data_IF_629690590340
#
_entry.id   IF_629690590340
#
_cell.length_a   1.000
_cell.length_b   1.000
_cell.length_c   1.000
_cell.angle_alpha   90.00
_cell.angle_beta   90.00
_cell.angle_gamma   90.00
#
_symmetry.space_group_name_H-M   'P 1'
#
loop_
_entity.id
_entity.type
_entity.pdbx_description
1 polymer ?
#
# COMPACT_ATOMS: atom_id res chain seq x y z
N UNK A 1 -16.07 2.43 2.41
CA UNK A 1 -16.14 1.89 1.06
C UNK A 1 -14.85 0.32 1.39
N UNK A 2 -15.06 -0.74 0.39
CA UNK A 2 -13.66 -2.09 0.30
C UNK A 2 -12.93 -1.83 -0.77
N UNK A 3 -11.93 -1.16 -1.02
CA UNK A 3 -11.25 -0.87 -1.85
C UNK A 3 -10.20 -2.20 -2.11
N UNK A 4 -9.78 -1.96 -3.48
CA UNK A 4 -8.36 -3.54 -3.78
C UNK A 4 -7.58 -2.35 -4.70
N UNK A 5 -6.54 -2.53 -3.81
CA UNK A 5 -4.92 -1.42 -4.66
C UNK A 5 -4.64 -2.65 -5.20
N UNK A 6 -3.78 -2.80 -6.24
CA UNK A 6 -2.81 -3.59 -7.18
C UNK A 6 -1.71 -2.58 -7.15
N UNK A 7 -0.70 -3.02 -6.16
CA UNK A 7 0.83 -2.56 -6.44
C UNK A 7 1.46 -3.35 -7.51
N UNK A 8 1.98 -2.56 -8.51
CA UNK A 8 3.13 -3.01 -9.36
C UNK A 8 4.56 -2.51 -9.06
N UNK A 9 5.29 -3.08 -8.58
CA UNK A 9 6.77 -2.70 -8.61
C UNK A 9 7.62 -2.83 -10.13
N UNK A 10 7.51 -2.23 -10.95
CA UNK A 10 8.40 -2.16 -12.60
C UNK A 10 10.02 -2.18 -12.33
N UNK A 11 10.64 -1.79 -11.33
CA UNK A 11 11.57 -1.04 -10.31
C UNK A 11 12.81 -2.08 -9.99
N UNK A 12 13.48 -1.89 -9.95
CA UNK A 12 14.82 -2.85 -9.86
C UNK A 12 14.88 -2.95 -8.31
N UNK A 13 14.90 -2.14 -7.89
CA UNK A 13 15.03 -2.09 -5.94
C UNK A 13 13.51 -2.58 -5.45
N UNK A 14 13.61 -2.84 -4.08
CA UNK A 14 12.57 -3.17 -2.77
C UNK A 14 11.60 -1.90 -2.58
N UNK A 15 10.40 -1.99 -2.50
CA UNK A 15 10.04 -0.96 -2.00
C UNK A 15 9.09 -1.32 -0.83
N UNK A 16 8.93 -1.03 0.35
CA UNK A 16 7.87 -1.38 1.06
C UNK A 16 7.13 -0.04 1.52
N UNK A 17 5.49 -0.51 0.64
CA UNK A 17 4.75 0.43 0.93
C UNK A 17 3.93 0.49 1.97
N UNK A 18 4.04 1.76 2.74
CA UNK A 18 2.72 2.14 4.10
C UNK A 18 1.94 2.50 3.82
N UNK A 19 0.41 2.24 4.21
CA UNK A 19 -0.65 2.98 4.48
C UNK A 19 -0.86 3.64 5.77
N UNK A 20 -1.28 4.66 5.64
CA UNK A 20 -1.62 5.63 7.10
C UNK A 20 -3.25 5.51 7.25
N UNK A 21 -3.13 5.40 8.23
CA UNK A 21 -4.63 5.66 9.11
C UNK A 21 -5.34 4.04 8.52
N UNK A 22 -5.68 3.09 7.45
CA UNK A 22 -5.91 2.26 7.28
C UNK A 22 -4.94 0.35 7.46
N UNK A 23 -5.96 -0.33 7.40
CA UNK A 23 -5.09 -1.77 7.30
C UNK A 23 -5.01 -1.97 5.55
N UNK A 24 -4.30 -2.74 5.26
CA UNK A 24 -3.78 -3.29 4.01
C UNK A 24 -3.89 -4.62 4.36
N UNK A 25 -5.28 -5.55 4.00
CA UNK A 25 -5.58 -7.04 3.64
C UNK A 25 -4.95 -7.81 2.76
N UNK A 26 -3.24 -8.39 2.63
CA UNK A 26 -2.48 -8.76 1.62
C UNK A 26 -3.23 -9.87 0.69
N UNK A 27 -3.40 -10.06 -0.23
CA UNK A 27 -3.89 -11.26 -0.88
C UNK A 27 -3.11 -11.88 -1.70
N UNK A 28 -3.03 -13.44 -1.44
CA UNK A 28 -2.84 -13.95 -2.51
C UNK A 28 -3.15 -14.37 -3.96
N UNK A 29 -2.17 -15.27 -4.92
CA UNK A 29 -2.86 -15.28 -6.15
C UNK A 29 -3.80 -15.29 -6.67
N UNK A 30 -4.65 -15.86 -5.71
CA UNK A 30 -6.08 -16.32 -6.09
C UNK A 30 -6.92 -15.02 -5.64
N UNK A 31 -6.89 -14.50 -4.80
CA UNK A 31 -7.18 -13.32 -4.18
C UNK A 31 -7.35 -13.51 -2.59
N UNK A 32 -7.19 -14.90 -1.88
CA UNK A 32 -7.38 -15.06 -0.55
C UNK A 32 -6.55 -14.57 0.26
N UNK A 33 -7.76 -13.95 1.59
CA UNK A 33 -6.34 -12.98 2.31
C UNK A 33 -5.70 -13.94 2.75
N UNK A 34 -3.88 -13.28 2.81
CA UNK A 34 -3.36 -13.94 3.56
C UNK A 34 -2.90 -13.21 4.85
N UNK A 35 -2.97 -11.68 5.08
CA UNK A 35 -2.14 -11.08 6.18
C UNK A 35 -2.75 -9.80 6.35
N UNK A 36 -2.74 -9.65 7.47
CA UNK A 36 -3.24 -7.78 7.62
C UNK A 36 -1.60 -6.96 7.98
N UNK A 37 -1.46 -6.48 7.64
CA UNK A 37 -0.13 -5.25 7.60
C UNK A 37 -0.76 -4.09 7.40
N UNK A 38 0.22 -3.16 7.98
CA UNK A 38 -0.12 -1.37 7.15
C UNK A 38 1.33 -1.31 6.91
N UNK A 39 2.15 -2.32 6.46
CA UNK A 39 2.94 -2.11 5.27
C UNK A 39 3.38 -3.29 4.72
N UNK A 40 3.35 -3.51 3.26
CA UNK A 40 3.33 -4.19 2.46
C UNK A 40 4.79 -4.25 1.16
N UNK A 41 5.54 -5.11 1.72
CA UNK A 41 7.14 -5.44 1.14
C UNK A 41 6.29 -5.50 -0.47
N UNK A 42 7.50 -4.99 -1.71
CA UNK A 42 6.86 -4.62 -3.04
C UNK A 42 8.63 -5.21 -3.33
N UNK A 43 8.88 -6.48 -3.51
CA UNK A 43 10.17 -6.80 -4.33
C UNK A 43 9.93 -6.03 -5.68
N UNK A 44 11.20 -6.38 -6.59
CA UNK A 44 11.45 -5.82 -7.61
C UNK A 44 11.01 -7.08 -8.70
N UNK A 45 10.25 -6.50 -9.72
CA UNK A 45 9.44 -7.04 -10.91
C UNK A 45 8.47 -7.78 -10.14
N UNK A 46 7.63 -7.37 -9.12
CA UNK A 46 6.10 -8.20 -8.74
C UNK A 46 5.28 -7.23 -8.80
N UNK A 47 4.33 -8.11 -8.57
CA UNK A 47 3.00 -7.66 -8.33
C UNK A 47 1.74 -8.19 -7.37
N UNK A 48 1.53 -7.21 -6.17
CA UNK A 48 0.98 -7.97 -5.47
C UNK A 48 -0.63 -7.06 -5.29
N UNK A 49 -1.43 -7.46 -4.52
CA UNK A 49 -3.23 -6.58 -4.14
C UNK A 49 -3.48 -6.74 -2.92
N UNK A 50 -3.85 -6.02 -2.58
CA UNK A 50 -4.24 -6.02 -1.04
C UNK A 50 -5.64 -4.92 -0.97
N UNK A 51 -6.46 -5.21 -0.41
CA UNK A 51 -7.44 -4.73 0.49
C UNK A 51 -7.82 -3.87 1.70
N UNK A 52 -8.47 -2.78 1.29
CA UNK A 52 -8.53 -1.63 2.22
C UNK A 52 -9.85 -1.37 2.35
N UNK A 53 -10.05 -1.31 4.01
CA UNK A 53 -12.03 -0.45 3.61
C UNK A 53 -11.47 0.55 4.17
N UNK A 54 -12.01 1.43 3.49
CA UNK A 54 -11.57 3.25 3.86
C UNK A 54 -12.84 3.23 4.66
N UNK A 55 -12.49 3.28 6.15
CA UNK A 55 -13.11 3.84 7.70
C UNK A 55 -12.65 4.77 8.04
N UNK A 56 -11.47 5.69 8.14
CA UNK A 56 -10.82 6.16 8.50
C UNK A 56 -10.64 7.99 7.98
N UNK A 57 -11.96 8.61 8.00
CA UNK A 57 -12.13 9.87 7.46
C UNK A 57 -10.66 10.43 7.51
N UNK A 58 -10.08 11.34 6.92
CA UNK A 58 -9.38 11.98 6.72
C UNK A 58 -8.07 12.15 5.59
N UNK A 59 -7.10 12.75 6.29
CA UNK A 59 -5.62 12.82 4.70
C UNK A 59 -4.63 11.52 4.94
N UNK A 60 -4.34 10.75 4.45
CA UNK A 60 -3.69 9.86 4.99
C UNK A 60 -2.25 9.37 3.95
N UNK A 61 -1.34 9.66 4.17
CA UNK A 61 0.17 9.58 3.89
C UNK A 61 0.26 7.77 3.53
N UNK A 62 0.46 7.80 2.36
CA UNK A 62 0.92 6.75 1.24
C UNK A 62 2.28 6.80 0.86
N UNK A 63 3.23 6.19 0.97
CA UNK A 63 4.74 6.19 0.81
C UNK A 63 5.63 5.03 0.88
N UNK A 64 6.25 5.32 0.30
CA UNK A 64 7.57 3.84 0.35
C UNK A 64 8.13 4.06 1.57
N UNK A 65 8.58 3.20 2.99
CA UNK A 65 9.09 3.22 4.13
C UNK A 65 10.85 3.52 3.71
N UNK A 66 11.09 3.42 2.86
CA UNK A 66 13.25 4.00 2.65
C UNK A 66 12.80 5.29 2.70
N UNK A 67 13.34 5.73 3.75
CA UNK A 67 13.31 7.17 3.92
C UNK A 67 13.76 7.69 3.06
N UNK A 68 14.74 7.41 2.41
CA UNK A 68 15.17 8.21 1.21
C UNK A 68 14.66 8.51 -0.30
N UNK A 69 13.73 7.25 -0.29
CA UNK A 69 12.56 7.09 -1.60
C UNK A 69 11.48 8.22 -1.11
N UNK A 70 11.16 8.25 0.01
CA UNK A 70 10.07 9.18 0.54
C UNK A 70 10.30 10.32 0.32
N UNK A 71 11.49 10.66 1.19
CA UNK A 71 11.53 12.42 0.70
C UNK A 71 12.52 12.58 -0.44
N UNK A 72 12.80 11.60 -1.71
CA UNK A 72 12.60 11.95 -2.79
C UNK A 72 11.32 12.60 -3.77
N UNK A 73 10.51 12.03 -3.12
CA UNK A 73 9.08 11.83 -3.82
C UNK A 73 7.94 10.83 -3.70
N UNK A 74 9.01 10.02 -3.53
CA UNK A 74 8.08 8.72 -3.24
C UNK A 74 6.58 8.33 -2.27
N UNK A 75 5.92 9.32 -2.38
CA UNK A 75 5.03 9.78 -1.77
C UNK A 75 3.53 10.12 -2.23
N UNK A 76 2.72 9.79 -1.80
CA UNK A 76 0.95 10.05 -2.08
C UNK A 76 0.24 10.74 -0.74
N UNK A 77 -0.59 11.53 -1.30
CA UNK A 77 -2.11 11.44 -0.14
C UNK A 77 -3.09 10.79 -0.61
N UNK A 78 -3.68 9.62 0.14
CA UNK A 78 -4.96 9.00 0.08
C UNK A 78 -6.30 10.25 0.94
N UNK A 79 -7.63 10.52 0.44
CA UNK A 79 -7.97 10.90 1.17
C UNK A 79 -10.04 9.90 0.80
N UNK A 80 -10.22 10.48 2.84
CA UNK A 80 -11.41 9.64 2.62
C UNK A 80 -12.18 10.37 2.86
N UNK A 81 -13.51 10.85 2.82
CA UNK A 81 -14.33 11.79 2.58
C UNK A 81 -15.81 10.92 2.99
N UNK A 82 -16.75 11.25 3.09
CA UNK A 82 -17.79 11.23 3.82
C UNK A 82 -19.16 10.59 2.38
#
# INVERSE_FOLDING_TARGET
>A
ERLRIVLVNDTMMQHPIHLHGMWSDLEDAHGNFQVRKHTIDMPPGTRRTYRVRADALGRWAYHCHLLYHMEAGMMREVRVEA
#
